data_IF_149952215397
#
_entry.id   IF_149952215397
#
_cell.length_a   1.000
_cell.length_b   1.000
_cell.length_c   1.000
_cell.angle_alpha   90.00
_cell.angle_beta   90.00
_cell.angle_gamma   90.00
#
_symmetry.space_group_name_H-M   'P 1'
#
loop_
_entity.id
_entity.type
_entity.pdbx_description
1 polymer ?
#
# COMPACT_ATOMS: atom_id res chain seq x y z
N UNK A 1 -21.75 -12.84 12.86
CA UNK A 1 -21.12 -12.44 13.54
C UNK A 1 -20.80 -10.50 12.73
N UNK A 2 -20.98 -9.71 13.61
CA UNK A 2 -20.94 -8.18 13.18
C UNK A 2 -19.71 -7.04 13.17
N UNK A 3 -18.38 -8.12 13.03
CA UNK A 3 -17.42 -6.95 12.75
C UNK A 3 -16.82 -6.02 12.09
N UNK A 4 -16.69 -5.19 12.45
CA UNK A 4 -15.43 -3.73 11.05
C UNK A 4 -14.69 -4.87 10.75
N UNK A 5 -14.48 -4.77 9.11
CA UNK A 5 -13.56 -5.59 8.65
C UNK A 5 -12.88 -4.60 7.46
N UNK A 6 -11.37 -4.77 7.33
CA UNK A 6 -10.80 -4.33 6.22
C UNK A 6 -10.35 -6.03 5.46
N UNK A 7 -9.21 -5.20 3.95
CA UNK A 7 -8.85 -6.24 3.35
C UNK A 7 -7.27 -5.29 3.45
N UNK A 8 -6.19 -6.16 3.06
CA UNK A 8 -4.92 -5.21 2.71
C UNK A 8 -4.46 -6.06 1.74
N UNK A 9 -3.25 -5.51 0.77
CA UNK A 9 -2.81 -5.99 -0.11
C UNK A 9 -1.00 -6.27 -0.20
N UNK A 10 -0.69 -7.43 0.33
CA UNK A 10 1.06 -7.48 0.07
C UNK A 10 1.43 -7.02 -1.41
N UNK A 11 2.34 -6.16 -1.58
CA UNK A 11 2.85 -5.26 -2.58
C UNK A 11 4.27 -6.01 -3.08
N UNK A 12 4.14 -6.02 -4.16
CA UNK A 12 4.98 -6.93 -4.74
C UNK A 12 5.81 -5.54 -6.35
N UNK A 13 6.61 -4.74 -5.43
CA UNK A 13 6.58 -3.51 -6.05
C UNK A 13 7.90 -3.41 -7.52
N UNK A 14 8.45 -4.70 -7.57
CA UNK A 14 9.22 -5.41 -8.57
C UNK A 14 8.34 -5.70 -10.03
N UNK A 15 7.09 -6.18 -9.44
CA UNK A 15 6.59 -7.07 -10.48
C UNK A 15 6.02 -6.28 -11.36
N UNK A 16 5.11 -4.55 -10.45
CA UNK A 16 4.19 -3.61 -11.80
C UNK A 16 4.34 -2.55 -10.75
N UNK A 17 3.20 -1.52 -11.46
CA UNK A 17 3.39 -0.50 -11.13
C UNK A 17 2.74 -0.71 -9.74
N UNK A 18 2.71 0.75 -8.85
CA UNK A 18 1.77 0.80 -7.81
C UNK A 18 0.38 1.54 -7.67
N UNK A 19 -0.25 1.86 -9.39
CA UNK A 19 -1.30 2.26 -9.33
C UNK A 19 -2.22 0.45 -10.36
N UNK A 20 -1.33 -0.17 -10.83
CA UNK A 20 -1.48 -1.53 -11.08
C UNK A 20 -2.09 -2.41 -9.81
N UNK A 21 -1.12 -2.43 -8.66
CA UNK A 21 -1.20 -3.12 -8.01
C UNK A 21 -2.67 -2.63 -6.89
N UNK A 22 -2.69 -1.21 -7.12
CA UNK A 22 -4.29 -0.63 -6.31
C UNK A 22 -5.47 -1.39 -7.61
N UNK A 23 -5.34 -0.99 -8.21
CA UNK A 23 -6.88 -1.33 -9.37
C UNK A 23 -6.46 -2.78 -9.24
N UNK A 24 -6.14 -3.96 -8.93
CA UNK A 24 -6.21 -5.54 -8.90
C UNK A 24 -6.54 -5.09 -7.52
N UNK A 25 -5.90 -4.51 -6.39
CA UNK A 25 -6.06 -4.87 -5.18
C UNK A 25 -8.36 -4.30 -4.98
N UNK A 26 -8.25 -2.66 -5.25
CA UNK A 26 -9.47 -2.89 -5.27
C UNK A 26 -11.05 -3.65 -6.05
N UNK A 27 -9.99 -3.98 -7.23
CA UNK A 27 -10.76 -4.82 -8.28
C UNK A 27 -11.39 -6.56 -7.39
N UNK A 28 -10.19 -7.08 -6.43
CA UNK A 28 -10.36 -7.89 -6.14
C UNK A 28 -10.64 -7.77 -4.18
N UNK A 29 -11.32 -7.35 -3.68
CA UNK A 29 -11.63 -7.15 -2.19
C UNK A 29 -10.83 -5.83 -1.16
N UNK A 30 -10.63 -4.96 -2.25
CA UNK A 30 -10.24 -3.73 -1.29
C UNK A 30 -10.62 -2.85 -1.51
N UNK A 31 -11.98 -2.63 -2.05
CA UNK A 31 -12.99 -1.58 -2.57
C UNK A 31 -13.37 -0.95 -0.95
N UNK A 32 -14.20 -0.02 -0.86
CA UNK A 32 -14.35 0.27 0.23
C UNK A 32 -15.83 1.47 -0.24
N UNK A 33 -16.60 1.12 0.67
CA UNK A 33 -18.26 1.51 1.05
C UNK A 33 -18.21 2.22 2.41
N UNK A 34 -19.29 3.55 2.24
CA UNK A 34 -19.64 4.01 3.64
C UNK A 34 -20.95 3.07 4.36
N UNK A 35 -20.39 1.89 4.74
CA UNK A 35 -21.73 0.81 5.30
C UNK A 35 -21.64 1.16 6.64
N UNK A 36 -20.45 1.92 7.47
CA UNK A 36 -20.29 1.23 8.97
C UNK A 36 -19.98 0.21 9.59
N UNK A 37 -19.18 -0.24 8.09
CA UNK A 37 -18.67 -2.20 8.62
C UNK A 37 -17.43 -1.97 7.92
N UNK A 38 -17.18 -1.29 6.91
CA UNK A 38 -15.83 -1.19 5.68
C UNK A 38 -14.28 -0.15 6.42
N UNK A 39 -13.35 -0.84 6.97
CA UNK A 39 -12.21 -0.07 6.76
C UNK A 39 -11.53 0.60 5.52
N UNK A 40 -10.52 1.04 5.37
CA UNK A 40 -10.19 1.59 4.12
C UNK A 40 -8.92 0.29 4.21
N UNK A 41 -9.00 -0.04 2.86
CA UNK A 41 -7.77 -1.11 2.70
C UNK A 41 -6.48 -0.76 3.02
N UNK A 42 -5.70 -1.71 3.25
CA UNK A 42 -4.66 -1.44 4.15
C UNK A 42 -3.39 -2.05 2.86
N UNK A 43 -2.52 -0.88 2.88
CA UNK A 43 -0.91 -1.31 1.67
C UNK A 43 -0.33 -2.10 2.58
N UNK A 44 0.19 -3.04 2.56
CA UNK A 44 1.51 -3.71 3.17
C UNK A 44 2.40 -4.13 2.46
N UNK A 45 3.26 -3.17 2.81
CA UNK A 45 5.08 -3.02 2.32
C UNK A 45 6.03 -3.05 3.09
N UNK A 46 6.38 -4.73 3.25
CA UNK A 46 7.51 -4.98 4.12
C UNK A 46 8.65 -5.38 3.57
N UNK A 47 9.11 -6.54 3.66
CA UNK A 47 10.34 -7.28 3.55
C UNK A 47 9.99 -7.96 2.30
N UNK A 48 11.06 -8.10 1.24
CA UNK A 48 10.69 -9.01 -0.34
C UNK A 48 11.21 -10.29 0.54
N UNK A 49 9.76 -11.04 0.64
CA UNK A 49 10.19 -12.65 0.42
C UNK A 49 11.13 -13.33 -0.17
N UNK A 50 10.94 -13.08 -1.52
CA UNK A 50 11.75 -13.73 -2.46
C UNK A 50 13.06 -12.95 -3.31
N UNK A 51 13.50 -12.25 -2.47
CA UNK A 51 14.53 -11.40 -3.02
C UNK A 51 15.34 -10.04 -2.13
N UNK A 52 15.58 -9.24 -3.21
CA UNK A 52 15.99 -7.86 -2.58
C UNK A 52 15.46 -7.65 -1.63
N UNK A 53 15.32 -6.79 -0.34
CA UNK A 53 14.87 -6.48 0.80
C UNK A 53 13.80 -5.50 0.50
N UNK A 54 14.69 -4.23 -0.44
CA UNK A 54 13.28 -3.48 -0.96
C UNK A 54 13.42 -3.45 -2.59
N UNK A 55 13.26 -4.76 -2.78
CA UNK A 55 12.47 -5.17 -4.12
C UNK A 55 13.48 -4.96 -5.51
N UNK A 56 14.40 -4.70 -5.62
CA UNK A 56 15.63 -3.96 -6.01
C UNK A 56 15.48 -2.46 -6.55
N UNK A 57 14.59 -2.05 -5.70
CA UNK A 57 14.42 -0.08 -6.09
C UNK A 57 15.42 0.18 -5.00
N UNK A 58 15.86 1.49 -5.67
CA UNK A 58 16.33 2.69 -4.70
C UNK A 58 15.16 3.38 -4.17
N UNK A 59 15.90 3.89 -2.68
CA UNK A 59 14.63 4.96 -2.06
C UNK A 59 13.53 5.41 -2.68
N UNK A 60 14.08 6.58 -3.86
CA UNK A 60 13.18 7.18 -4.44
C UNK A 60 12.07 6.31 -5.47
N UNK A 61 12.76 5.28 -5.87
CA UNK A 61 12.06 4.50 -6.87
C UNK A 61 10.84 4.17 -5.98
N UNK A 62 11.26 3.30 -4.66
CA UNK A 62 10.14 3.03 -3.66
C UNK A 62 9.06 4.42 -3.44
N UNK A 63 9.31 4.93 -3.12
CA UNK A 63 8.41 6.24 -2.63
C UNK A 63 7.30 6.59 -3.57
N UNK A 64 8.03 6.94 -4.72
CA UNK A 64 7.19 6.74 -6.10
C UNK A 64 6.45 5.80 -6.54
N UNK A 65 6.63 4.46 -6.03
CA UNK A 65 5.82 3.45 -6.40
C UNK A 65 4.87 3.64 -5.37
N UNK A 66 4.96 3.60 -3.63
CA UNK A 66 3.95 3.69 -2.61
C UNK A 66 3.22 4.94 -3.29
N UNK A 67 3.47 5.89 -3.37
CA UNK A 67 2.95 7.37 -3.84
C UNK A 67 1.44 6.94 -5.00
N UNK A 68 2.14 6.55 -6.16
CA UNK A 68 1.38 5.57 -6.94
C UNK A 68 0.20 4.87 -6.70
N UNK A 69 0.41 4.24 -6.13
CA UNK A 69 -0.88 3.01 -4.91
C UNK A 69 -1.90 4.01 -4.53
N UNK A 70 -0.87 5.01 -3.64
CA UNK A 70 -2.25 5.70 -2.52
C UNK A 70 -3.03 6.61 -3.34
N UNK A 71 -2.47 7.18 -4.14
CA UNK A 71 -3.18 8.12 -5.14
C UNK A 71 -3.98 7.13 -6.34
N UNK A 72 -3.87 6.08 -6.59
CA UNK A 72 -4.84 5.37 -7.18
C UNK A 72 -5.81 5.04 -6.18
N UNK A 73 -5.80 4.04 -5.37
CA UNK A 73 -6.55 3.64 -4.07
C UNK A 73 -7.29 4.56 -3.79
N UNK A 74 -7.29 5.94 -3.67
CA UNK A 74 -7.60 7.24 -3.33
C UNK A 74 -8.81 7.67 -4.56
N UNK A 75 -8.40 7.53 -5.62
CA UNK A 75 -8.81 8.11 -7.18
C UNK A 75 -10.38 7.17 -7.02
N UNK A 76 -10.02 5.93 -6.79
CA UNK A 76 -10.85 4.67 -6.86
C UNK A 76 -11.63 4.62 -5.69
N UNK A 77 -11.51 4.77 -4.64
CA UNK A 77 -12.57 4.48 -3.25
C UNK A 77 -12.81 6.14 -2.51
N UNK A 78 -12.36 7.29 -2.93
CA UNK A 78 -12.59 8.06 -2.16
C UNK A 78 -11.62 8.51 -0.68
N UNK A 79 -10.98 6.72 -0.36
CA UNK A 79 -10.26 6.62 0.95
C UNK A 79 -8.43 6.62 1.21
N UNK A 80 -8.34 7.45 1.66
CA UNK A 80 -6.56 6.93 2.09
C UNK A 80 -6.33 5.62 2.56
N UNK A 81 -5.38 5.03 1.37
CA UNK A 81 -5.49 3.51 2.44
C UNK A 81 -4.31 3.75 3.31
N UNK A 82 -4.79 2.53 4.50
CA UNK A 82 -3.64 2.35 5.70
C UNK A 82 -2.13 2.02 4.85
N UNK A 83 -0.88 2.22 5.42
CA UNK A 83 0.64 1.72 5.28
C UNK A 83 0.66 0.93 6.84
N UNK A 84 0.79 -0.83 5.94
CA UNK A 84 1.50 -1.20 7.14
C UNK A 84 2.94 -1.54 6.30
N UNK A 85 3.68 -1.29 7.92
CA UNK A 85 4.93 -1.42 7.87
C UNK A 85 5.72 -1.50 9.15
N UNK A 86 6.84 -2.29 8.88
CA UNK A 86 7.69 -2.03 9.56
C UNK A 86 9.31 -0.81 10.22
N UNK A 87 9.04 0.12 11.13
CA UNK A 87 10.11 1.42 11.13
C UNK A 87 11.30 0.78 10.72
N UNK A 88 12.04 -0.46 10.51
CA UNK A 88 13.12 -0.63 10.09
C UNK A 88 12.85 -0.49 8.37
N UNK A 89 12.12 -1.67 8.15
CA UNK A 89 11.92 -1.36 6.29
C UNK A 89 11.84 -0.27 5.87
N UNK A 90 10.75 0.83 6.54
CA UNK A 90 10.49 2.01 6.30
C UNK A 90 11.71 2.71 6.02
N UNK A 91 12.55 2.82 7.23
CA UNK A 91 14.16 3.71 7.37
C UNK A 91 14.93 3.45 5.85
N UNK A 92 15.02 2.13 5.82
CA UNK A 92 15.58 1.69 4.86
C UNK A 92 15.53 1.43 3.30
N UNK A 93 13.82 1.47 3.11
CA UNK A 93 13.40 1.47 1.89
C UNK A 93 12.80 2.62 1.19
N UNK A 94 12.99 3.40 2.01
CA UNK A 94 12.02 4.68 1.50
C UNK A 94 13.13 6.21 1.94
N UNK A 95 14.28 5.42 2.89
CA UNK A 95 15.26 6.63 3.37
C UNK A 95 14.34 7.35 4.67
N UNK A 96 13.37 7.18 5.03
CA UNK A 96 12.77 7.45 6.27
C UNK A 96 11.77 8.37 5.81
N UNK A 97 11.31 8.31 4.60
CA UNK A 97 10.28 9.37 4.12
C UNK A 97 8.72 9.64 4.93
N UNK A 98 9.15 11.11 5.25
CA UNK A 98 7.88 11.49 5.88
C UNK A 98 6.95 12.47 5.60
N UNK A 99 6.49 12.13 3.50
CA UNK A 99 6.08 12.97 3.44
C UNK A 99 4.29 12.57 2.81
N UNK A 100 4.04 11.10 3.12
CA UNK A 100 2.64 10.61 3.80
C UNK A 100 1.80 10.81 4.51
N UNK A 101 2.66 11.75 6.15
CA UNK A 101 2.00 12.16 7.19
C UNK A 101 1.19 12.84 7.11
N UNK A 102 1.01 13.96 5.91
CA UNK A 102 -0.04 15.08 5.88
C UNK A 102 -1.30 14.97 6.04
#
# INVERSE_FOLDING_TARGET
>A
VGMIRGSYHFATPDTTSGAAQANYFVDHGGGWSKDGKTLPGALDIEWNPYGATCYGKSQSAMVSWISDFLNTYKARTGRDAVIYTATSWWTQCTGNYGGFAA
#
